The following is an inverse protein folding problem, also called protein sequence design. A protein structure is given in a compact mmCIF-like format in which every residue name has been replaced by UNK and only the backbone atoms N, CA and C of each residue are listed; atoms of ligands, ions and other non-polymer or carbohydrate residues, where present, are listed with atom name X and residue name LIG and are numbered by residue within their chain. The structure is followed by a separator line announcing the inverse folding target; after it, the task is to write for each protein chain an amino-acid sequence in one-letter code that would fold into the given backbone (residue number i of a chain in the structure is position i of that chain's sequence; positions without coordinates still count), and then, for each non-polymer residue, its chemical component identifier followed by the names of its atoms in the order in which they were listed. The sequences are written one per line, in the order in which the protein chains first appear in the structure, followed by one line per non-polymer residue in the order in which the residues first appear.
data_IF_176204155393
#
_entry.id   IF_176204155393
#
_cell.length_a   1.000
_cell.length_b   1.000
_cell.length_c   1.000
_cell.angle_alpha   90.00
_cell.angle_beta   90.00
_cell.angle_gamma   90.00
#
_symmetry.space_group_name_H-M   'P 1'
#
loop_
_entity.id
_entity.type
_entity.pdbx_description
1 polymer ?
#
# COMPACT_ATOMS: atom_id res chain seq x y z
N UNK A 1 2.87 2.66 14.55
CA UNK A 1 3.52 2.10 13.33
C UNK A 1 2.31 2.27 12.46
N UNK A 2 0.89 2.09 12.74
CA UNK A 2 -0.08 2.39 11.60
C UNK A 2 -0.73 3.23 11.98
N UNK A 3 -0.98 4.15 10.96
CA UNK A 3 -2.05 5.58 10.72
C UNK A 3 -3.09 5.41 10.21
N UNK A 4 -4.30 5.42 11.16
CA UNK A 4 -5.80 5.20 10.24
C UNK A 4 -6.35 6.92 10.54
N UNK A 5 -7.22 6.88 9.70
CA UNK A 5 -8.49 7.59 9.42
C UNK A 5 -10.19 7.18 9.93
N UNK A 6 -10.30 7.43 11.09
CA UNK A 6 -11.48 7.09 11.47
C UNK A 6 -12.74 7.57 10.73
N UNK A 7 -11.95 9.15 9.86
CA UNK A 7 -13.05 9.88 9.42
C UNK A 7 -13.60 9.36 7.81
N UNK A 8 -12.51 8.41 7.34
CA UNK A 8 -12.53 8.53 6.08
C UNK A 8 -13.35 7.37 5.94
N UNK A 9 -14.20 7.02 4.46
CA UNK A 9 -15.18 5.91 4.30
C UNK A 9 -14.46 4.86 3.70
N UNK A 10 -13.24 4.99 4.00
CA UNK A 10 -12.52 3.35 3.58
C UNK A 10 -12.59 2.77 4.82
N UNK A 11 -12.98 1.54 5.17
CA UNK A 11 -13.06 0.42 5.92
C UNK A 11 -11.72 0.47 6.99
N UNK A 12 -11.64 0.31 7.96
CA UNK A 12 -10.30 0.22 8.44
C UNK A 12 -9.52 -1.02 8.38
N UNK A 13 -10.45 -2.06 7.87
CA UNK A 13 -9.51 -3.27 7.34
C UNK A 13 -7.91 -3.10 6.27
N UNK A 14 -9.20 -2.49 5.67
CA UNK A 14 -8.66 -1.77 4.43
C UNK A 14 -7.16 -0.89 4.24
N UNK A 15 -7.86 0.18 4.99
CA UNK A 15 -6.53 1.24 5.16
C UNK A 15 -5.56 0.55 6.41
N UNK A 16 -5.29 -0.45 6.89
CA UNK A 16 -4.48 -1.32 7.44
C UNK A 16 -3.96 -2.42 5.84
N UNK A 17 -4.64 -2.66 5.65
CA UNK A 17 -3.79 -3.51 4.08
C UNK A 17 -3.23 -2.48 3.72
N UNK A 18 -4.12 -1.15 2.68
CA UNK A 18 -2.91 -0.77 1.99
C UNK A 18 -1.70 0.31 2.74
N UNK A 19 -1.70 0.09 4.07
CA UNK A 19 -0.81 0.60 4.66
C UNK A 19 0.32 -0.10 4.65
N UNK A 20 -0.15 -1.82 4.74
CA UNK A 20 1.24 -2.74 4.94
C UNK A 20 2.10 -2.80 3.59
N UNK A 21 0.86 -2.84 2.10
CA UNK A 21 1.37 -2.92 1.29
C UNK A 21 2.68 -1.25 0.94
N UNK A 22 2.04 -0.59 0.65
CA UNK A 22 2.93 0.60 1.04
C UNK A 22 3.96 0.32 1.78
N UNK A 23 3.94 0.03 2.94
CA UNK A 23 5.33 0.23 3.47
C UNK A 23 6.09 -0.78 3.14
N UNK A 24 5.45 -2.27 2.56
CA UNK A 24 6.47 -2.58 1.89
C UNK A 24 7.07 -2.31 0.80
N UNK A 25 6.13 -1.86 -0.13
CA UNK A 25 6.89 -1.48 -1.69
C UNK A 25 7.81 -0.17 -1.29
N UNK A 26 7.39 0.53 -0.54
CA UNK A 26 8.56 1.46 -0.13
C UNK A 26 9.75 0.78 0.72
N UNK A 27 10.17 -0.46 0.93
CA UNK A 27 11.31 -0.98 1.87
C UNK A 27 11.13 -0.89 3.37
N UNK A 28 10.19 -0.08 4.10
CA UNK A 28 10.08 0.32 5.58
C UNK A 28 9.52 -1.52 6.03
N UNK A 29 9.17 -2.58 5.71
CA UNK A 29 9.35 -4.04 5.97
C UNK A 29 9.80 -4.38 4.67
N UNK A 30 11.31 -5.38 5.18
CA UNK A 30 12.15 -5.84 4.29
C UNK A 30 11.38 -8.07 3.81
N UNK A 31 11.68 -7.98 2.98
CA UNK A 31 11.35 -9.47 2.73
C UNK A 31 12.03 -10.46 3.90
N UNK A 32 11.06 -11.21 4.16
CA UNK A 32 11.41 -12.25 5.15
C UNK A 32 10.88 -11.34 6.88
N UNK A 33 11.23 -9.93 6.72
CA UNK A 33 10.48 -9.54 8.11
C UNK A 33 9.12 -9.78 8.59
N UNK A 34 9.28 -10.29 10.34
CA UNK A 34 8.05 -10.67 10.90
C UNK A 34 7.26 -9.42 10.92
N UNK A 35 6.25 -9.56 10.76
CA UNK A 35 4.78 -8.44 11.20
C UNK A 35 4.37 -8.63 12.68
N UNK A 36 4.27 -7.72 12.91
CA UNK A 36 3.50 -7.45 14.32
C UNK A 36 2.45 -8.41 14.80
N UNK A 37 2.05 -9.42 15.90
CA UNK A 37 1.02 -9.80 15.74
C UNK A 37 -0.37 -9.25 15.62
N UNK A 38 -1.52 -9.97 15.07
CA UNK A 38 -2.64 -9.36 15.38
C UNK A 38 -3.22 -8.69 16.98
N UNK A 39 -3.06 -9.35 17.39
CA UNK A 39 -3.33 -8.90 18.92
C UNK A 39 -2.62 -7.84 19.25
N UNK A 40 -1.30 -7.48 19.05
CA UNK A 40 -0.23 -6.56 19.40
C UNK A 40 -1.12 -5.18 18.37
N UNK A 41 -1.14 -5.49 17.17
CA UNK A 41 -2.05 -4.33 16.03
C UNK A 41 -3.31 -3.65 16.79
N UNK A 42 -4.16 -4.69 17.08
CA UNK A 42 -5.29 -4.62 17.36
C UNK A 42 -5.33 -3.62 18.84
N UNK A 43 -4.30 -4.06 19.39
CA UNK A 43 -4.23 -3.32 21.58
C UNK A 43 -3.30 -1.72 20.67
N UNK A 44 -3.08 -1.54 20.10
CA UNK A 44 -2.07 -0.80 19.63
C UNK A 44 -3.05 0.63 19.13
N UNK A 45 -3.88 0.42 18.29
CA UNK A 45 -4.93 1.22 17.20
C UNK A 45 -6.24 0.89 17.87
N UNK A 46 -6.67 0.21 18.88
CA UNK A 46 -7.53 0.40 19.57
C UNK A 46 -8.96 -0.56 18.73
N UNK A 47 -8.76 -1.19 17.90
CA UNK A 47 -9.85 -2.18 17.12
C UNK A 47 -9.75 -3.38 17.75
N UNK A 48 -10.80 -3.47 17.04
CA UNK A 48 -11.35 -5.03 17.21
C UNK A 48 -10.06 -5.76 16.60
N UNK A 49 -9.76 -6.98 16.97
CA UNK A 49 -8.74 -8.10 16.42
C UNK A 49 -9.36 -8.74 15.55
N UNK A 50 -10.47 -8.90 14.86
CA UNK A 50 -10.68 -9.36 14.06
C UNK A 50 -11.08 -9.12 13.03
N UNK A 51 -10.99 -7.03 12.56
CA UNK A 51 -10.48 -6.59 12.05
C UNK A 51 -9.04 -6.27 11.67
N UNK A 52 -8.13 -6.65 12.00
CA UNK A 52 -6.63 -6.96 12.01
C UNK A 52 -6.44 -8.24 11.14
N UNK A 53 -7.77 -9.09 11.41
CA UNK A 53 -7.29 -10.49 10.84
C UNK A 53 -7.44 -10.60 9.72
N UNK A 54 -8.23 -10.14 9.42
CA UNK A 54 -9.24 -9.67 7.98
C UNK A 54 -8.13 -9.03 7.06
N UNK A 55 -7.40 -7.97 7.41
CA UNK A 55 -6.31 -7.57 6.53
C UNK A 55 -5.60 -8.32 6.56
N UNK A 56 -5.28 -9.07 7.57
CA UNK A 56 -3.77 -9.47 7.64
C UNK A 56 -4.18 -11.19 6.75
N UNK A 57 -5.69 -11.55 6.55
CA UNK A 57 -5.84 -12.84 5.54
C UNK A 57 -5.74 -12.39 4.20
N UNK A 58 -6.43 -10.97 4.34
CA UNK A 58 -6.73 -10.46 2.99
C UNK A 58 -4.61 -10.28 1.66
N UNK A 59 -4.10 -10.06 2.77
CA UNK A 59 -2.70 -9.94 2.79
C UNK A 59 -2.05 -10.98 2.39
N UNK A 60 -2.72 -12.38 3.17
CA UNK A 60 -2.08 -13.69 2.90
C UNK A 60 -2.92 -14.27 1.49
N UNK A 61 -3.91 -13.81 1.00
CA UNK A 61 -4.65 -14.44 0.24
C UNK A 61 -3.70 -13.38 -1.38
N UNK A 62 -3.32 -12.51 -1.35
CA UNK A 62 -2.77 -11.66 -1.93
C UNK A 62 -1.40 -12.29 -2.23
N UNK A 63 -0.31 -13.16 -1.56
CA UNK A 63 0.40 -13.07 -1.34
C UNK A 63 1.64 -12.60 -0.98
N UNK A 64 1.44 -11.20 -0.39
CA UNK A 64 1.94 -10.16 0.20
C UNK A 64 2.64 -10.81 1.93
N UNK A 65 2.21 -11.71 2.47
CA UNK A 65 2.35 -12.03 3.53
C UNK A 65 2.09 -13.31 3.67
N UNK A 66 2.86 -14.14 4.61
CA UNK A 66 3.20 -15.62 4.88
C UNK A 66 2.76 -15.66 6.08
N UNK A 67 1.78 -17.02 6.62
CA UNK A 67 1.55 -17.19 7.91
C UNK A 67 2.35 -18.40 8.27
N UNK A 68 3.45 -18.83 9.64
CA UNK A 68 3.62 -19.71 9.84
C UNK A 68 3.02 -20.36 10.70
N UNK A 69 2.62 -20.90 11.27
CA UNK A 69 1.82 -21.91 12.06
C UNK A 69 2.85 -21.93 13.74
N UNK A 70 2.49 -21.29 15.09
CA UNK A 70 3.01 -21.05 16.17
C UNK A 70 4.37 -20.16 15.94
N UNK A 71 4.16 -19.84 14.99
CA UNK A 71 5.83 -18.58 14.64
C UNK A 71 5.14 -16.87 13.79
N UNK A 72 4.06 -16.94 13.54
CA UNK A 72 3.59 -15.65 13.06
C UNK A 72 3.31 -15.22 11.67
N UNK A 73 3.14 -13.91 11.45
CA UNK A 73 3.15 -13.75 9.95
C UNK A 73 4.44 -13.01 9.66
N UNK A 74 4.95 -13.38 8.29
CA UNK A 74 5.75 -12.66 7.63
C UNK A 74 6.12 -12.13 6.51
N UNK A 75 6.39 -11.02 6.20
CA UNK A 75 6.45 -10.35 4.58
C UNK A 75 7.24 -11.51 3.42
N UNK A 76 6.39 -11.50 2.56
CA UNK A 76 7.00 -12.86 1.61
C UNK A 76 8.11 -12.25 1.21
N UNK A 77 9.35 -13.62 0.61
CA UNK A 77 10.37 -13.15 0.30
C UNK A 77 10.11 -12.83 -1.87
N UNK A 78 8.97 -12.84 -2.10
CA UNK A 78 8.53 -13.16 -3.74
C UNK A 78 7.50 -11.62 -3.28
N UNK A 79 7.58 -10.60 -3.45
CA UNK A 79 6.25 -9.80 -3.34
C UNK A 79 5.66 -9.21 -5.04
N UNK A 80 5.29 -10.56 -5.70
CA UNK A 80 4.70 -10.50 -7.31
C UNK A 80 3.40 -10.15 -7.26
N UNK A 81 2.44 -9.61 -6.02
CA UNK A 81 1.50 -8.98 -5.88
C UNK A 81 2.17 -7.23 -6.03
N UNK A 82 2.69 -7.26 -5.16
CA UNK A 82 3.42 -5.75 -5.44
C UNK A 82 3.92 -5.39 -6.66
N UNK A 83 4.66 -5.99 -7.59
CA UNK A 83 5.52 -5.97 -8.42
C UNK A 83 4.25 -6.00 -9.83
N UNK A 84 3.03 -6.70 -9.68
CA UNK A 84 2.11 -6.83 -10.54
C UNK A 84 1.28 -5.19 -10.34
N UNK A 85 1.04 -4.87 -9.20
CA UNK A 85 0.51 -3.39 -8.96
C UNK A 85 1.26 -2.12 -9.31
N UNK A 86 2.85 -2.21 -9.43
CA UNK A 86 3.30 -1.47 -10.01
C UNK A 86 3.37 -1.45 -11.40
N UNK A 87 3.35 -2.49 -12.24
CA UNK A 87 2.93 -2.70 -13.85
C UNK A 87 1.88 -1.76 -14.18
N UNK A 88 0.60 -2.29 -13.56
CA UNK A 88 -0.17 -1.88 -13.69
C UNK A 88 -0.43 -0.53 -13.78
N UNK A 89 0.35 0.51 -12.76
CA UNK A 89 0.38 1.79 -12.48
C UNK A 89 1.54 2.07 -13.97
N UNK A 90 2.16 1.81 -14.58
CA UNK A 90 3.05 2.00 -15.83
C UNK A 90 2.09 1.80 -16.81
N UNK A 91 0.99 1.01 -16.49
CA UNK A 91 0.28 0.77 -18.09
C UNK A 91 -0.84 1.62 -18.19
N UNK A 92 -1.05 2.38 -17.06
CA UNK A 92 -2.07 3.17 -16.78
C UNK A 92 -1.49 4.51 -17.28
N UNK A 93 -0.28 4.84 -16.81
CA UNK A 93 0.46 5.88 -17.50
C UNK A 93 0.70 6.16 -18.61
N UNK A 94 1.16 5.03 -19.70
CA UNK A 94 1.57 4.42 -20.83
C UNK A 94 0.25 4.81 -21.55
N UNK A 95 -0.88 4.45 -21.29
CA UNK A 95 -2.06 4.91 -21.48
C UNK A 95 -2.52 6.58 -21.50
N UNK A 96 -2.21 7.14 -20.24
CA UNK A 96 -2.53 8.37 -20.49
C UNK A 96 -1.80 9.30 -21.26
N UNK A 97 -0.26 8.61 -21.12
CA UNK A 97 0.46 10.06 -22.04
C UNK A 97 0.32 9.47 -23.58
N UNK A 98 -0.45 8.56 -24.48
CA UNK A 98 -0.73 8.05 -25.41
C UNK A 98 -2.40 9.02 -25.24
N UNK A 99 -3.14 9.60 -24.65
CA UNK A 99 -4.03 10.02 -24.98
C UNK A 99 -3.71 11.59 -24.52
N UNK A 100 -3.06 12.52 -23.33
CA UNK A 100 -1.61 13.38 -23.76
C UNK A 100 -1.68 13.76 -24.93
N UNK A 101 -0.65 12.71 -25.91
CA UNK A 101 0.00 13.56 -26.79
C UNK A 101 -1.28 13.55 -28.43
N UNK A 102 -2.66 13.03 -28.03
CA UNK A 102 -3.49 12.92 -28.97
C UNK A 102 -4.71 13.91 -28.36
N UNK A 103 -4.32 15.01 -27.14
CA UNK A 103 -4.66 16.06 -26.67
C UNK A 103 -3.75 17.21 -27.08
N UNK A 104 -2.70 16.95 -27.67
CA UNK A 104 -1.96 18.27 -27.63
C UNK A 104 -1.20 18.40 -26.52
N UNK A 105 -1.09 17.69 -25.53
CA UNK A 105 0.00 17.77 -24.27
C UNK A 105 1.10 17.19 -24.71
N UNK A 106 2.42 18.41 -24.31
CA UNK A 106 3.76 18.31 -24.86
C UNK A 106 3.93 17.76 -23.39
N UNK A 107 5.53 16.79 -23.43
CA UNK A 107 5.95 16.08 -22.46
C UNK A 107 6.62 16.77 -20.96
N UNK A 108 6.71 18.27 -21.42
CA UNK A 108 7.15 19.22 -20.23
C UNK A 108 5.92 19.58 -19.51
N UNK A 109 4.67 19.81 -20.18
CA UNK A 109 3.27 20.07 -19.09
C UNK A 109 3.65 19.19 -18.38
N UNK A 110 3.39 17.95 -19.02
CA UNK A 110 2.57 16.29 -18.57
C UNK A 110 3.53 16.41 -17.08
N UNK A 111 5.04 16.29 -17.05
CA UNK A 111 5.82 16.28 -15.93
C UNK A 111 5.79 17.37 -15.19
N UNK A 112 5.43 18.57 -15.43
CA UNK A 112 4.99 19.58 -14.81
C UNK A 112 3.62 19.11 -13.41
N UNK A 113 2.84 18.62 -14.16
CA UNK A 113 1.75 18.04 -13.54
C UNK A 113 2.34 17.15 -12.49
N UNK A 114 2.44 16.13 -12.86
CA UNK A 114 3.19 14.75 -12.49
C UNK A 114 4.16 15.03 -11.12
N UNK A 115 4.95 16.65 -11.27
CA UNK A 115 5.63 17.27 -9.91
C UNK A 115 4.55 17.99 -8.95
N UNK A 116 3.73 18.75 -9.48
CA UNK A 116 2.43 19.01 -8.48
C UNK A 116 2.08 18.02 -7.47
N UNK A 117 1.57 16.44 -8.73
CA UNK A 117 0.66 15.95 -7.83
C UNK A 117 1.64 15.04 -6.63
N UNK A 118 3.07 14.67 -6.66
CA UNK A 118 3.59 14.12 -5.68
C UNK A 118 4.16 15.28 -4.54
N UNK A 119 4.20 16.97 -4.95
CA UNK A 119 4.41 17.00 -4.21
C UNK A 119 3.20 17.75 -3.39
N UNK A 120 2.04 17.66 -3.80
CA UNK A 120 0.78 17.65 -2.55
C UNK A 120 0.58 16.06 -2.04
N UNK A 121 0.83 15.08 -2.50
CA UNK A 121 0.62 13.65 -1.39
C UNK A 121 1.70 14.20 -0.57
N UNK A 122 3.63 14.49 -0.75
CA UNK A 122 4.19 14.35 0.20
C UNK A 122 3.55 15.73 1.18
N UNK A 123 2.61 16.72 0.93
CA UNK A 123 2.21 17.76 1.57
C UNK A 123 1.55 16.92 2.76
N UNK A 124 0.55 16.22 2.57
CA UNK A 124 -0.01 15.34 2.98
C UNK A 124 0.57 14.45 3.45
N UNK A 125 1.30 14.01 3.16
CA UNK A 125 1.94 12.83 4.34
C UNK A 125 2.79 13.49 5.65
N UNK A 126 2.90 14.58 5.42
CA UNK A 126 4.11 15.50 6.41
C UNK A 126 3.38 15.54 7.81
N UNK A 127 2.08 15.56 8.64
CA UNK A 127 1.95 15.82 9.52
C UNK A 127 2.47 14.66 10.59
#
# INVERSE_FOLDING_TARGET
MFTLDYKSRLPIYEQLYQSIIKMTAVGAFDPGEPLPSVRSVAQELGVNPNTVQKAYQMLERDGIIHTVPGKGSFISESNSAINRQRELVFQKLKETVRIAVECGINEAELKEHIHQYYSAEGAEHHD
#
